data_IF_230363764610
#
_entry.id   IF_230363764610
#
_cell.length_a   1.000
_cell.length_b   1.000
_cell.length_c   1.000
_cell.angle_alpha   90.00
_cell.angle_beta   90.00
_cell.angle_gamma   90.00
#
_symmetry.space_group_name_H-M   'P 1'
#
loop_
_entity.id
_entity.type
_entity.pdbx_description
1 polymer ?
#
# COMPACT_ATOMS: atom_id res chain seq x y z
N UNK A 1 17.34 -25.55 -35.31
CA UNK A 1 17.37 -26.40 -33.85
C UNK A 1 17.56 -24.54 -33.36
N UNK A 2 16.46 -24.11 -33.45
CA UNK A 2 16.49 -22.77 -32.29
C UNK A 2 16.66 -22.72 -30.88
N UNK A 3 17.41 -22.86 -30.43
CA UNK A 3 17.72 -22.29 -29.03
C UNK A 3 17.46 -20.77 -28.66
N UNK A 4 16.02 -21.16 -28.87
CA UNK A 4 15.05 -19.93 -27.84
C UNK A 4 14.61 -20.10 -26.12
N UNK A 5 16.04 -19.79 -25.44
CA UNK A 5 16.32 -19.41 -24.25
C UNK A 5 15.23 -18.52 -23.84
N UNK A 6 14.42 -19.56 -23.35
CA UNK A 6 13.36 -19.11 -22.31
C UNK A 6 13.96 -17.22 -21.84
N UNK A 7 13.44 -16.29 -21.83
CA UNK A 7 13.87 -15.21 -21.24
C UNK A 7 13.89 -15.18 -19.59
N UNK A 8 14.91 -14.55 -18.89
CA UNK A 8 15.34 -14.57 -17.91
C UNK A 8 13.66 -14.65 -16.78
N UNK A 9 12.78 -13.43 -17.52
CA UNK A 9 11.83 -12.92 -16.61
C UNK A 9 10.52 -13.85 -17.04
N UNK A 10 10.58 -14.43 -17.56
CA UNK A 10 9.37 -15.62 -18.29
C UNK A 10 9.85 -16.95 -17.20
N UNK A 11 10.48 -17.07 -16.42
CA UNK A 11 11.37 -18.30 -14.76
C UNK A 11 10.03 -18.55 -14.07
N UNK A 12 9.26 -17.15 -13.62
CA UNK A 12 8.37 -17.35 -13.08
C UNK A 12 6.97 -17.64 -13.14
N UNK A 13 6.82 -18.30 -14.41
CA UNK A 13 5.70 -18.50 -15.60
C UNK A 13 4.47 -17.27 -15.92
N UNK A 14 5.31 -15.84 -15.91
CA UNK A 14 4.57 -14.86 -16.04
C UNK A 14 5.12 -14.49 -17.22
N UNK A 15 4.40 -13.48 -18.20
CA UNK A 15 4.47 -12.94 -19.68
C UNK A 15 6.00 -12.35 -19.68
N UNK A 16 6.80 -12.45 -20.37
CA UNK A 16 7.79 -11.69 -20.34
C UNK A 16 7.65 -10.31 -20.79
N UNK A 17 8.19 -9.47 -20.58
CA UNK A 17 7.82 -8.03 -20.64
C UNK A 17 7.81 -7.64 -22.32
N UNK A 18 7.36 -6.66 -22.66
CA UNK A 18 7.42 -6.66 -24.06
C UNK A 18 7.01 -5.51 -24.13
N UNK A 19 8.32 -4.56 -25.40
CA UNK A 19 8.39 -3.34 -25.21
C UNK A 19 6.61 -2.89 -26.13
N UNK A 20 6.09 -1.66 -24.81
CA UNK A 20 4.88 -0.84 -25.18
C UNK A 20 4.96 0.47 -25.25
N UNK A 21 4.29 0.96 -26.10
CA UNK A 21 4.43 2.99 -26.13
C UNK A 21 3.90 3.06 -25.24
N UNK A 22 4.40 3.70 -24.08
CA UNK A 22 3.64 4.70 -23.06
C UNK A 22 2.66 5.78 -23.53
N UNK A 23 1.13 5.47 -23.22
CA UNK A 23 0.23 6.33 -23.57
C UNK A 23 0.89 8.12 -22.99
N UNK A 24 0.77 9.01 -23.73
CA UNK A 24 0.71 10.11 -23.81
C UNK A 24 0.22 10.70 -22.12
N UNK A 25 0.88 11.57 -20.96
CA UNK A 25 1.22 11.37 -20.07
C UNK A 25 -0.35 12.84 -20.17
N UNK A 26 -0.94 12.12 -19.01
CA UNK A 26 -2.68 13.27 -19.07
C UNK A 26 -2.15 14.35 -18.55
N UNK A 27 -2.51 15.58 -20.08
CA UNK A 27 -2.47 17.22 -19.57
C UNK A 27 -3.53 17.62 -18.82
N UNK A 28 -3.77 17.71 -18.01
CA UNK A 28 -5.47 18.31 -17.29
C UNK A 28 -5.12 19.28 -17.47
N UNK A 29 -6.49 20.37 -17.77
CA UNK A 29 -6.43 21.88 -17.67
C UNK A 29 -7.75 21.70 -16.35
N UNK A 30 -7.89 22.61 -15.85
CA UNK A 30 -9.28 23.17 -15.34
C UNK A 30 -10.13 22.24 -14.18
N UNK A 31 -10.65 21.27 -14.48
CA UNK A 31 -11.83 20.83 -13.62
C UNK A 31 -10.97 19.02 -14.40
N UNK A 32 -10.38 19.47 -14.91
CA UNK A 32 -10.25 17.56 -15.37
C UNK A 32 -9.45 17.55 -14.59
N UNK A 33 -8.69 18.14 -13.67
CA UNK A 33 -7.49 17.49 -12.40
C UNK A 33 -8.46 16.50 -11.51
N UNK A 34 -9.63 16.88 -11.65
CA UNK A 34 -10.50 16.10 -10.19
C UNK A 34 -10.63 14.69 -10.86
N UNK A 35 -11.01 14.18 -12.34
CA UNK A 35 -10.76 12.83 -13.07
C UNK A 35 -9.71 12.24 -12.87
N UNK A 36 -8.69 12.78 -12.80
CA UNK A 36 -7.14 12.51 -12.40
C UNK A 36 -6.81 12.33 -11.31
N UNK A 37 -7.23 13.35 -10.04
CA UNK A 37 -6.98 12.74 -8.71
C UNK A 37 -8.25 12.31 -8.33
N UNK A 38 -9.19 12.40 -8.48
CA UNK A 38 -10.00 11.51 -7.80
C UNK A 38 -10.11 10.03 -7.41
N UNK A 39 -9.31 8.89 -7.78
CA UNK A 39 -9.62 8.06 -7.68
C UNK A 39 -8.22 7.87 -6.60
N UNK A 40 -7.07 8.57 -6.48
CA UNK A 40 -6.32 8.88 -5.23
C UNK A 40 -6.75 9.25 -4.31
N UNK A 41 -7.86 10.81 -4.37
CA UNK A 41 -8.65 11.22 -3.42
C UNK A 41 -9.92 10.08 -2.75
N UNK A 42 -10.25 8.93 -3.39
CA UNK A 42 -11.40 8.42 -2.54
C UNK A 42 -10.14 7.34 -1.68
N UNK A 43 -9.04 6.71 -2.36
CA UNK A 43 -8.45 5.62 -1.61
C UNK A 43 -7.73 6.68 -0.38
N UNK A 44 -7.59 8.00 -0.16
CA UNK A 44 -7.02 8.57 0.89
C UNK A 44 -7.93 9.10 1.79
N UNK A 45 -9.55 9.34 1.19
CA UNK A 45 -10.43 9.13 2.04
C UNK A 45 -10.86 8.23 2.88
N UNK A 46 -10.93 6.88 2.22
CA UNK A 46 -10.80 5.74 2.94
C UNK A 46 -10.06 5.42 4.11
N UNK A 47 -8.76 5.82 3.50
CA UNK A 47 -7.50 5.41 4.80
C UNK A 47 -8.12 6.41 5.98
N UNK A 48 -8.15 7.65 5.79
CA UNK A 48 -8.08 8.87 6.70
C UNK A 48 -9.72 8.07 7.49
N UNK A 49 -10.72 7.91 7.21
CA UNK A 49 -12.11 7.07 7.96
C UNK A 49 -12.52 5.93 8.99
N UNK A 50 -10.94 5.07 8.53
CA UNK A 50 -11.22 3.79 8.47
C UNK A 50 -10.25 3.58 10.23
N UNK A 51 -10.05 4.51 11.10
CA UNK A 51 -9.22 4.45 11.94
C UNK A 51 -8.72 5.20 12.81
N UNK A 52 -8.03 6.55 11.79
CA UNK A 52 -6.78 6.91 12.26
C UNK A 52 -7.12 7.89 13.20
N UNK A 53 -8.69 8.32 12.84
CA UNK A 53 -9.12 9.47 13.66
C UNK A 53 -9.32 9.06 15.04
N UNK A 54 -9.40 8.11 15.65
CA UNK A 54 -9.03 7.79 17.04
C UNK A 54 -8.23 7.07 17.40
N UNK A 55 -7.03 6.88 17.03
CA UNK A 55 -5.85 6.50 17.42
C UNK A 55 -4.63 7.63 17.38
N UNK A 56 -5.13 8.43 16.25
CA UNK A 56 -4.21 9.65 16.16
C UNK A 56 -4.28 10.62 17.43
N UNK A 57 -5.43 11.14 18.18
CA UNK A 57 -5.82 11.85 19.00
C UNK A 57 -5.66 10.97 20.52
N UNK A 58 -5.97 9.62 20.58
CA UNK A 58 -5.41 8.86 21.45
C UNK A 58 -3.94 8.73 21.58
N UNK A 59 -2.95 9.05 20.65
CA UNK A 59 -2.10 8.62 20.78
C UNK A 59 -1.57 10.08 21.45
N UNK A 60 -2.00 11.10 21.00
CA UNK A 60 -1.41 12.64 21.34
C UNK A 60 -1.32 12.92 22.63
N UNK A 61 -3.19 12.31 23.16
CA UNK A 61 -3.32 12.76 23.91
C UNK A 61 -2.36 11.81 25.54
N UNK A 62 -1.96 10.75 25.21
CA UNK A 62 -1.08 9.53 26.33
C UNK A 62 0.27 10.14 25.75
N UNK A 63 1.11 10.10 25.03
CA UNK A 63 2.38 10.65 24.71
C UNK A 63 3.01 11.90 24.17
N UNK A 64 1.79 12.80 23.77
CA UNK A 64 2.31 14.45 23.96
C UNK A 64 2.55 14.52 22.22
N UNK A 65 3.51 15.65 22.01
CA UNK A 65 4.75 15.77 20.56
C UNK A 65 5.09 14.76 20.83
N UNK A 66 5.81 14.25 21.76
CA UNK A 66 6.85 13.30 21.21
C UNK A 66 6.71 11.66 20.18
N UNK A 67 6.12 12.06 19.73
CA UNK A 67 5.27 10.99 18.92
C UNK A 67 5.24 11.75 17.30
N UNK A 68 5.22 12.52 17.29
CA UNK A 68 5.18 14.01 15.71
C UNK A 68 6.10 13.67 14.78
N UNK A 69 7.22 13.75 15.30
CA UNK A 69 8.23 12.97 14.61
C UNK A 69 8.18 11.68 13.32
N UNK A 70 7.87 10.84 14.36
CA UNK A 70 7.27 9.38 13.72
C UNK A 70 6.29 9.73 12.57
N UNK A 71 5.30 10.17 12.87
CA UNK A 71 4.62 10.95 11.88
C UNK A 71 4.84 10.96 10.69
N UNK A 72 5.90 12.39 10.98
CA UNK A 72 6.43 13.16 9.76
C UNK A 72 7.59 12.25 8.92
N UNK A 73 8.15 11.11 9.64
CA UNK A 73 9.09 10.05 9.07
C UNK A 73 8.27 9.40 8.11
N UNK A 74 7.26 8.66 8.82
CA UNK A 74 6.38 7.65 8.15
C UNK A 74 5.74 8.08 6.48
N UNK A 75 4.93 9.70 6.95
CA UNK A 75 4.68 10.30 6.08
C UNK A 75 5.93 10.38 4.63
N UNK A 76 7.13 10.91 5.08
CA UNK A 76 7.65 11.24 4.16
C UNK A 76 8.09 9.66 3.49
N UNK A 77 8.84 8.58 4.41
CA UNK A 77 8.83 7.66 3.57
C UNK A 77 7.82 6.91 2.37
N UNK A 78 6.61 6.91 3.31
CA UNK A 78 5.61 6.46 2.42
C UNK A 78 5.41 6.75 1.14
N UNK A 79 5.33 8.33 1.23
CA UNK A 79 5.85 9.42 0.01
C UNK A 79 6.90 8.79 -1.53
N UNK A 80 7.94 8.55 -0.40
CA UNK A 80 8.73 7.93 -1.16
C UNK A 80 8.85 7.05 -1.89
N UNK A 81 7.96 5.64 -1.24
CA UNK A 81 7.60 4.34 -1.72
C UNK A 81 6.46 4.39 -2.52
N UNK A 82 5.55 5.01 -2.15
CA UNK A 82 4.45 5.54 -3.13
C UNK A 82 4.69 5.66 -4.65
N UNK A 83 6.18 6.96 -4.47
CA UNK A 83 6.74 7.66 -5.61
C UNK A 83 7.06 6.01 -6.38
N UNK A 84 7.83 5.55 -6.08
CA UNK A 84 9.08 4.54 -6.44
C UNK A 84 7.93 3.40 -7.12
N UNK A 85 6.92 2.83 -5.98
CA UNK A 85 5.64 1.90 -6.66
C UNK A 85 5.25 2.70 -7.99
N UNK A 86 4.46 3.93 -8.20
CA UNK A 86 4.02 4.28 -9.28
C UNK A 86 5.45 4.45 -10.34
N UNK A 87 6.50 4.79 -10.37
CA UNK A 87 7.30 5.11 -11.30
C UNK A 87 7.62 3.57 -11.72
N UNK A 88 7.52 1.90 -10.80
CA UNK A 88 7.87 1.34 -11.48
C UNK A 88 6.78 0.69 -12.30
N UNK A 89 5.32 0.98 -12.22
CA UNK A 89 4.17 0.32 -12.31
C UNK A 89 4.15 1.07 -14.07
N UNK A 90 4.53 2.41 -14.04
CA UNK A 90 4.44 3.24 -15.35
C UNK A 90 5.92 2.37 -16.14
N UNK A 91 7.05 2.10 -15.60
CA UNK A 91 8.18 1.34 -16.32
C UNK A 91 7.49 0.19 -17.01
N UNK A 92 6.91 -0.72 -15.73
CA UNK A 92 7.05 -2.17 -16.60
C UNK A 92 5.70 -2.37 -16.64
N UNK A 93 4.01 -1.50 -16.20
CA UNK A 93 3.05 -2.24 -16.72
C UNK A 93 2.77 -3.04 -15.50
N UNK A 94 3.07 -3.41 -14.71
CA UNK A 94 2.79 -4.19 -13.74
C UNK A 94 2.80 -3.71 -12.73
N UNK A 95 2.24 -4.44 -11.54
CA UNK A 95 2.09 -3.78 -9.90
C UNK A 95 3.55 -4.15 -9.45
N UNK A 96 4.23 -3.75 -8.53
CA UNK A 96 5.80 -4.73 -7.84
C UNK A 96 5.77 -5.16 -7.48
N UNK A 97 3.94 -5.56 -6.85
CA UNK A 97 3.95 -7.35 -6.31
C UNK A 97 4.13 -8.29 -7.17
N UNK A 98 3.96 -8.03 -8.41
CA UNK A 98 4.09 -8.96 -9.47
C UNK A 98 6.00 -9.12 -9.52
N UNK A 99 6.16 -7.81 -9.91
CA UNK A 99 7.45 -7.48 -10.04
C UNK A 99 8.28 -8.93 -9.29
N UNK A 100 7.90 -8.52 -7.63
CA UNK A 100 8.66 -9.22 -6.13
C UNK A 100 8.16 -10.95 -6.81
N UNK A 101 7.43 -11.55 -7.32
CA UNK A 101 6.82 -12.75 -7.61
C UNK A 101 7.89 -12.78 -8.78
N UNK A 102 8.77 -11.81 -9.47
CA UNK A 102 9.95 -12.68 -10.41
C UNK A 102 10.93 -12.57 -9.91
N UNK A 103 11.06 -12.56 -8.92
CA UNK A 103 12.49 -12.62 -8.02
C UNK A 103 12.94 -13.92 -7.27
N UNK A 104 14.22 -14.58 -7.32
CA UNK A 104 14.56 -15.58 -7.13
C UNK A 104 14.11 -15.04 -5.11
N UNK A 105 13.62 -15.91 -4.59
CA UNK A 105 13.87 -17.42 -4.48
C UNK A 105 12.90 -18.32 -4.89
N UNK A 106 10.88 -18.42 -5.06
CA UNK A 106 10.27 -18.35 -5.21
C UNK A 106 9.01 -17.72 -5.02
N UNK A 107 8.12 -17.95 -6.05
CA UNK A 107 6.67 -17.13 -5.88
C UNK A 107 6.10 -16.92 -5.07
N UNK A 108 5.76 -18.55 -4.47
CA UNK A 108 4.96 -18.70 -3.34
C UNK A 108 5.61 -18.29 -1.94
N UNK A 109 7.32 -18.20 -1.79
CA UNK A 109 7.64 -17.42 -1.00
C UNK A 109 7.29 -16.15 -0.49
N UNK A 110 6.50 -15.11 -1.39
CA UNK A 110 6.49 -14.22 -1.69
C UNK A 110 5.19 -13.91 -1.14
N UNK A 111 4.94 -15.15 -1.89
CA UNK A 111 2.88 -14.80 -1.87
C UNK A 111 2.97 -15.05 0.14
N UNK A 112 3.01 -15.90 0.63
CA UNK A 112 3.32 -16.07 1.95
C UNK A 112 4.01 -14.91 2.88
N UNK A 113 4.93 -14.03 2.52
CA UNK A 113 5.29 -13.40 3.03
C UNK A 113 4.97 -11.85 3.07
N UNK A 114 3.75 -11.46 2.14
CA UNK A 114 3.14 -10.61 1.84
C UNK A 114 1.73 -10.81 2.74
N UNK A 115 1.42 -12.03 2.70
CA UNK A 115 -0.02 -12.48 3.42
C UNK A 115 0.64 -12.04 4.49
N UNK A 116 1.77 -12.84 5.32
CA UNK A 116 1.59 -12.70 6.92
C UNK A 116 2.31 -10.97 7.51
N UNK A 117 2.87 -10.20 6.11
CA UNK A 117 3.13 -8.95 6.62
C UNK A 117 1.79 -8.22 7.00
N UNK A 118 0.91 -8.39 5.50
CA UNK A 118 -0.71 -7.88 5.75
C UNK A 118 -0.77 -8.38 7.05
N UNK A 119 -1.06 -9.89 7.23
CA UNK A 119 -2.17 -9.54 8.26
C UNK A 119 -1.24 -9.30 9.55
N UNK A 120 0.11 -9.01 9.89
CA UNK A 120 0.61 -8.47 10.92
C UNK A 120 0.15 -6.77 10.72
N UNK A 121 0.26 -6.35 9.46
CA UNK A 121 -0.32 -4.59 9.61
C UNK A 121 -1.67 -4.61 10.23
N UNK A 122 -2.92 -5.10 9.66
CA UNK A 122 -3.87 -5.67 9.81
C UNK A 122 -4.40 -5.88 11.29
N UNK A 123 -3.17 -6.75 11.10
CA UNK A 123 -3.77 -7.76 13.27
C UNK A 123 -2.79 -6.70 14.30
N UNK A 124 -1.92 -5.81 13.83
CA UNK A 124 -1.64 -4.62 14.61
C UNK A 124 -2.72 -4.41 15.79
N UNK A 125 -2.01 -4.44 17.04
CA UNK A 125 -2.64 -4.11 18.55
C UNK A 125 -3.65 -2.90 18.54
N UNK A 126 -3.42 -1.80 17.64
CA UNK A 126 -3.94 -0.40 17.17
C UNK A 126 -6.09 -1.16 16.97
N UNK A 127 -5.35 -1.50 15.66
CA UNK A 127 -7.18 -2.05 15.07
C UNK A 127 -7.26 -3.26 15.82
N UNK A 128 -6.81 -3.90 16.82
CA UNK A 128 -7.74 -5.51 17.51
C UNK A 128 -7.76 -4.64 18.40
N UNK A 129 -7.06 -3.98 19.28
CA UNK A 129 -7.67 -3.12 20.47
C UNK A 129 -9.06 -1.83 20.06
N UNK A 130 -9.14 -1.39 18.90
CA UNK A 130 -10.06 -0.54 18.89
C UNK A 130 -11.32 -1.38 18.31
N UNK A 131 -11.30 -2.30 17.75
CA UNK A 131 -12.38 -3.25 17.67
C UNK A 131 -12.79 -4.07 18.62
N UNK A 132 -11.66 -4.04 19.58
CA UNK A 132 -12.19 -4.98 20.52
C UNK A 132 -12.75 -3.96 21.45
N UNK A 133 -12.33 -2.67 21.43
CA UNK A 133 -13.01 -1.70 22.46
C UNK A 133 -14.49 -1.18 22.28
N UNK A 134 -14.37 -1.20 20.94
CA UNK A 134 -16.11 -1.20 20.15
C UNK A 134 -17.06 -2.09 20.91
N UNK A 135 -16.60 -3.93 20.56
CA UNK A 135 -17.09 -4.83 21.00
C UNK A 135 -17.81 -4.67 22.35
N UNK A 136 -16.32 -3.94 23.49
CA UNK A 136 -16.96 -3.84 24.91
C UNK A 136 -18.15 -3.08 24.79
N UNK A 137 -17.55 -2.10 24.59
CA UNK A 137 -18.66 -0.94 24.45
C UNK A 137 -19.66 -1.18 24.06
N UNK A 138 -20.48 -2.14 23.15
CA UNK A 138 -22.00 -2.55 23.18
C UNK A 138 -22.21 -3.16 23.65
N UNK A 139 -21.28 -3.94 24.53
CA UNK A 139 -22.04 -5.26 25.35
C UNK A 139 -22.63 -4.57 26.66
N UNK A 140 -21.14 -3.88 27.19
CA UNK A 140 -20.92 -3.59 28.55
C UNK A 140 -21.42 -1.81 28.71
N UNK A 141 -21.57 -1.22 27.87
CA UNK A 141 -21.88 0.33 27.72
C UNK A 141 -21.07 1.20 28.72
N UNK A 142 -19.93 0.76 29.11
CA UNK A 142 -18.66 1.60 29.94
C UNK A 142 -17.48 1.58 28.63
N UNK A 143 -16.92 2.78 29.02
CA UNK A 143 -15.67 3.03 28.67
C UNK A 143 -14.82 2.76 29.64
N UNK A 144 -13.81 1.67 29.55
CA UNK A 144 -12.75 1.44 30.17
C UNK A 144 -11.36 2.51 30.09
#
# INVERSE_FOLDING_TARGET
>A
MDNSAVPPESRSGLAPWRPAQLPPPPNPKGLSWLGVVGPGVIVLGASIGSGEFLLGPAAFVQYGLTLLWVTLAAAFLQTVLNTELMRWTVATGEPIFTGFMRTKPRPGFWAWFYAILYFLQVGWPGWAGAAAGAIFFLFFRELA
#
